data_IF_403059915114
#
_entry.id   IF_403059915114
#
_cell.length_a   1.000
_cell.length_b   1.000
_cell.length_c   1.000
_cell.angle_alpha   90.00
_cell.angle_beta   90.00
_cell.angle_gamma   90.00
#
_symmetry.space_group_name_H-M   'P 1'
#
loop_
_entity.id
_entity.type
_entity.pdbx_description
1 polymer ?
#
# COMPACT_ATOMS: atom_id res chain seq x y z
N UNK A 1 18.46 24.50 -41.12
CA UNK A 1 19.13 24.42 -39.59
C UNK A 1 17.34 25.31 -39.12
N UNK A 2 16.90 24.55 -37.85
CA UNK A 2 15.66 24.03 -37.02
C UNK A 2 15.63 25.15 -35.92
N UNK A 3 14.15 26.13 -36.47
CA UNK A 3 13.82 26.87 -36.40
C UNK A 3 13.19 26.54 -34.56
N UNK A 4 13.86 27.32 -33.27
CA UNK A 4 13.18 26.90 -31.83
C UNK A 4 12.25 28.15 -32.19
N UNK A 5 10.56 27.58 -31.58
CA UNK A 5 9.23 28.19 -31.08
C UNK A 5 9.93 28.93 -29.63
N UNK A 6 9.62 30.20 -30.07
CA UNK A 6 9.74 31.20 -28.83
C UNK A 6 8.40 31.18 -27.97
N UNK A 7 8.73 30.61 -26.71
CA UNK A 7 7.07 30.53 -25.67
C UNK A 7 7.07 31.82 -25.49
N UNK A 8 5.56 32.08 -25.95
CA UNK A 8 4.96 33.21 -24.69
C UNK A 8 4.22 33.23 -23.76
N UNK A 9 4.57 33.99 -22.91
CA UNK A 9 4.11 34.10 -22.17
C UNK A 9 2.76 34.73 -21.66
N UNK A 10 1.54 33.97 -20.98
CA UNK A 10 -0.08 34.54 -21.04
C UNK A 10 -0.30 34.83 -20.02
N UNK A 11 0.47 34.89 -19.06
CA UNK A 11 0.11 35.76 -17.72
C UNK A 11 0.45 37.24 -17.31
N UNK A 12 -0.99 37.45 -16.63
CA UNK A 12 -1.46 38.89 -16.74
C UNK A 12 -0.49 39.29 -15.04
N UNK A 13 0.61 38.59 -14.58
CA UNK A 13 1.80 38.91 -13.70
C UNK A 13 3.21 38.99 -13.53
N UNK A 14 3.74 39.85 -13.30
CA UNK A 14 5.56 39.05 -13.28
C UNK A 14 5.95 37.71 -13.23
N UNK A 15 7.11 37.68 -14.55
CA UNK A 15 7.43 36.34 -13.85
C UNK A 15 7.98 36.11 -12.68
N UNK A 16 8.25 36.96 -11.73
CA UNK A 16 8.90 35.95 -10.72
C UNK A 16 7.85 35.95 -9.02
N UNK A 17 6.59 36.65 -9.37
CA UNK A 17 5.25 36.34 -8.88
C UNK A 17 5.18 34.95 -8.37
N UNK A 18 5.05 34.25 -9.89
CA UNK A 18 4.76 33.01 -10.52
C UNK A 18 5.93 32.07 -9.39
N UNK A 19 7.15 32.13 -9.81
CA UNK A 19 8.13 31.89 -8.61
C UNK A 19 8.10 31.29 -7.34
N UNK A 20 7.80 32.32 -6.71
CA UNK A 20 7.27 32.49 -5.34
C UNK A 20 6.25 32.11 -4.61
N UNK A 21 4.84 31.84 -5.56
CA UNK A 21 4.16 30.94 -5.38
C UNK A 21 3.97 29.77 -4.09
N UNK A 22 3.73 29.51 -3.28
CA UNK A 22 4.14 28.27 -2.22
C UNK A 22 3.34 27.35 -3.43
N UNK A 23 4.32 26.36 -4.14
CA UNK A 23 3.93 25.56 -4.33
C UNK A 23 3.33 24.85 -3.42
N UNK A 24 1.30 24.59 -3.87
CA UNK A 24 0.84 23.73 -3.46
C UNK A 24 1.39 22.59 -2.47
N UNK A 25 1.65 22.45 -2.26
CA UNK A 25 2.04 20.82 -1.17
C UNK A 25 0.41 20.18 -1.14
N UNK A 26 0.14 19.81 -2.81
CA UNK A 26 -0.83 19.01 -3.26
C UNK A 26 -0.37 17.93 -1.92
N UNK A 27 -1.47 17.64 -0.66
CA UNK A 27 -1.55 17.08 0.22
C UNK A 27 -1.52 15.39 -0.45
N UNK A 28 -1.54 15.35 -1.44
CA UNK A 28 -1.85 14.14 -2.56
C UNK A 28 -0.33 13.62 -2.74
N UNK A 29 0.40 12.73 -2.08
CA UNK A 29 1.08 11.39 -2.12
C UNK A 29 0.03 10.71 -3.05
N UNK A 30 0.33 10.03 -3.81
CA UNK A 30 -0.49 9.90 -5.15
C UNK A 30 -1.28 8.62 -4.90
N UNK A 31 -2.54 8.72 -4.75
CA UNK A 31 -3.81 8.10 -4.14
C UNK A 31 -3.19 6.74 -4.68
N UNK A 32 -3.28 5.76 -4.42
CA UNK A 32 -3.41 4.29 -4.86
C UNK A 32 -4.69 4.55 -6.18
N UNK A 33 -3.71 4.05 -6.83
CA UNK A 33 -4.76 4.01 -8.80
C UNK A 33 -6.00 4.17 -8.43
N UNK A 34 -6.04 5.51 -9.24
CA UNK A 34 -7.98 5.60 -9.39
C UNK A 34 -8.33 4.26 -10.16
N UNK A 35 -8.78 3.68 -9.85
CA UNK A 35 -10.04 2.47 -10.53
C UNK A 35 -11.51 3.66 -11.21
N UNK A 36 -11.65 3.23 -12.09
CA UNK A 36 -12.81 4.25 -13.38
C UNK A 36 -14.20 4.41 -12.67
N UNK A 37 -13.77 3.98 -11.02
CA UNK A 37 -15.62 3.65 -10.83
C UNK A 37 -15.38 4.03 -9.23
N UNK A 38 -15.12 5.52 -8.51
CA UNK A 38 -15.34 6.06 -7.24
C UNK A 38 -15.29 4.97 -6.11
N UNK A 39 -14.59 3.97 -5.77
CA UNK A 39 -14.31 3.02 -4.80
C UNK A 39 -12.86 3.78 -4.35
N UNK A 40 -12.73 3.82 -2.75
CA UNK A 40 -11.48 4.34 -2.02
C UNK A 40 -11.51 2.84 -1.53
N UNK A 41 -10.34 2.11 -2.53
CA UNK A 41 -10.32 0.57 -1.73
C UNK A 41 -9.36 1.21 -0.46
N UNK A 42 -9.68 0.93 0.26
CA UNK A 42 -9.16 0.85 1.65
C UNK A 42 -8.50 -0.18 1.63
N UNK A 43 -7.39 0.02 1.71
CA UNK A 43 -6.43 -0.80 2.34
C UNK A 43 -5.92 -1.40 3.64
N UNK A 44 -6.55 -3.04 3.68
CA UNK A 44 -7.07 -3.65 5.35
C UNK A 44 -5.48 -3.84 5.78
N UNK A 45 -4.56 -4.53 4.93
CA UNK A 45 -3.46 -4.97 4.84
C UNK A 45 -2.18 -3.89 5.47
N UNK A 46 -2.13 -2.72 5.89
CA UNK A 46 -1.45 -1.34 6.22
C UNK A 46 -1.22 -2.08 7.47
N UNK A 47 0.51 -2.14 7.39
CA UNK A 47 1.14 -2.61 8.90
C UNK A 47 2.34 -1.51 9.45
N UNK A 48 2.92 -1.83 10.76
CA UNK A 48 3.44 -0.79 11.46
C UNK A 48 4.72 -1.78 11.69
N UNK A 49 6.21 -1.04 10.64
CA UNK A 49 7.51 -1.70 11.11
C UNK A 49 7.81 -1.91 12.20
N UNK A 50 7.05 -0.99 13.42
CA UNK A 50 7.87 -1.00 14.62
C UNK A 50 6.79 -2.31 15.56
N UNK A 51 5.91 -2.70 15.08
CA UNK A 51 5.33 -4.02 15.45
C UNK A 51 5.51 -5.41 15.18
N UNK A 52 6.40 -6.10 15.99
CA UNK A 52 6.92 -7.66 15.78
C UNK A 52 5.72 -8.31 15.31
N UNK A 53 4.74 -8.30 15.84
CA UNK A 53 3.19 -9.14 14.90
C UNK A 53 3.33 -8.95 13.43
N UNK A 54 3.01 -7.78 13.38
CA UNK A 54 2.97 -7.37 11.95
C UNK A 54 4.17 -8.58 11.25
N UNK A 55 5.55 -7.77 12.00
CA UNK A 55 6.45 -8.72 11.03
C UNK A 55 6.25 -9.81 10.52
N UNK A 56 5.95 -10.54 11.48
CA UNK A 56 5.52 -11.87 11.87
C UNK A 56 5.06 -12.31 10.80
N UNK A 57 3.14 -11.79 10.69
CA UNK A 57 2.75 -12.09 9.80
C UNK A 57 3.15 -11.73 8.71
N UNK A 58 3.85 -10.83 7.89
CA UNK A 58 4.98 -10.61 6.42
C UNK A 58 5.64 -12.06 6.64
N UNK A 59 6.53 -12.01 7.41
CA UNK A 59 7.37 -13.24 7.26
C UNK A 59 6.51 -14.64 6.57
N UNK A 60 5.07 -15.09 7.37
CA UNK A 60 4.54 -16.07 7.24
C UNK A 60 3.81 -15.74 5.78
N UNK A 61 3.45 -15.06 5.31
CA UNK A 61 2.89 -14.87 4.08
C UNK A 61 4.25 -15.15 2.74
N UNK A 62 5.31 -14.42 3.11
CA UNK A 62 6.44 -15.24 2.33
C UNK A 62 6.53 -16.48 2.59
N UNK A 63 6.22 -17.94 3.47
CA UNK A 63 6.81 -18.84 3.83
C UNK A 63 5.47 -19.48 2.81
N UNK A 64 4.22 -19.13 2.79
CA UNK A 64 3.49 -19.31 2.27
C UNK A 64 3.57 -18.95 0.46
N UNK A 65 4.32 -17.94 0.34
CA UNK A 65 4.95 -17.80 -1.45
C UNK A 65 4.04 -17.20 -1.49
N UNK A 66 3.02 -16.37 -0.85
CA UNK A 66 1.95 -15.38 -1.28
C UNK A 66 3.07 -13.76 -1.16
N UNK A 67 3.90 -14.22 -2.38
CA UNK A 67 4.70 -12.52 -2.20
C UNK A 67 4.22 -12.15 -3.85
N UNK A 68 4.90 -10.91 -4.14
CA UNK A 68 4.98 -10.09 -5.41
C UNK A 68 6.43 -9.68 -5.70
N UNK A 69 6.27 -10.00 -7.01
CA UNK A 69 8.39 -9.73 -7.24
C UNK A 69 8.30 -7.94 -7.56
N UNK A 70 9.24 -7.47 -6.75
CA UNK A 70 9.43 -5.87 -6.71
C UNK A 70 10.57 -5.72 -7.42
N UNK A 71 10.95 -4.51 -8.62
CA UNK A 71 12.19 -3.95 -9.04
C UNK A 71 12.98 -4.31 -8.09
N UNK A 72 12.48 -3.06 -7.22
CA UNK A 72 12.94 -2.76 -5.78
C UNK A 72 14.37 -3.60 -4.64
N UNK A 73 13.08 -4.28 -4.24
CA UNK A 73 13.20 -5.08 -3.39
C UNK A 73 13.01 -7.06 -3.34
N UNK A 74 13.49 -7.13 -4.69
CA UNK A 74 13.08 -8.46 -5.64
C UNK A 74 12.10 -9.39 -5.66
N UNK A 75 11.32 -9.63 -4.15
CA UNK A 75 10.50 -10.19 -3.84
C UNK A 75 9.82 -9.62 -2.62
N UNK A 76 8.33 -9.25 -2.52
CA UNK A 76 7.82 -8.66 -1.24
C UNK A 76 6.33 -9.68 -1.01
N UNK A 77 6.02 -9.26 0.08
CA UNK A 77 4.83 -9.75 0.47
C UNK A 77 3.59 -9.03 -0.35
N UNK A 78 2.68 -9.67 -0.76
CA UNK A 78 1.98 -9.66 -1.34
C UNK A 78 0.32 -9.38 -0.39
N UNK A 79 0.54 -7.80 -0.41
CA UNK A 79 -0.10 -6.88 0.63
C UNK A 79 -1.42 -6.98 -0.09
N UNK A 80 -2.21 -6.44 -0.88
CA UNK A 80 -3.01 -6.32 -1.54
C UNK A 80 -4.04 -7.69 -1.60
N UNK A 81 -3.20 -9.01 -1.57
CA UNK A 81 -4.16 -10.21 -1.33
C UNK A 81 -4.36 -10.66 0.01
N UNK A 82 -3.41 -10.36 1.08
CA UNK A 82 -3.31 -9.88 2.21
C UNK A 82 -5.01 -9.20 2.47
N UNK A 83 -5.22 -7.93 2.50
CA UNK A 83 -6.39 -7.21 2.31
C UNK A 83 -7.60 -7.45 1.94
N UNK A 84 -7.28 -8.20 0.51
CA UNK A 84 -8.59 -9.47 0.07
C UNK A 84 -8.90 -10.49 1.29
N UNK A 85 -7.84 -11.30 1.88
CA UNK A 85 -8.26 -12.63 2.63
C UNK A 85 -8.96 -11.40 3.72
N UNK A 86 -8.10 -10.53 4.65
CA UNK A 86 -8.65 -9.85 5.66
C UNK A 86 -10.04 -9.97 5.85
N UNK A 87 -10.71 -9.13 4.55
CA UNK A 87 -11.98 -9.16 3.84
C UNK A 87 -13.18 -9.91 3.33
N UNK A 88 -12.37 -11.53 3.35
CA UNK A 88 -13.29 -12.64 3.18
C UNK A 88 -13.71 -13.23 4.37
N UNK A 89 -14.99 -13.78 4.41
CA UNK A 89 -15.37 -14.67 5.78
C UNK A 89 -14.61 -15.69 5.99
N UNK A 90 -13.47 -15.84 5.61
CA UNK A 90 -12.44 -16.85 5.81
C UNK A 90 -11.25 -16.55 6.92
N UNK A 91 -11.08 -14.87 6.84
CA UNK A 91 -10.47 -14.17 7.66
C UNK A 91 -11.04 -14.08 9.23
N UNK A 92 -9.84 -14.95 10.62
CA UNK A 92 -10.51 -15.15 12.00
C UNK A 92 -11.23 -13.66 12.18
N UNK A 93 -10.54 -12.92 12.03
CA UNK A 93 -10.99 -11.48 12.01
C UNK A 93 -11.11 -10.04 11.06
N UNK A 94 -12.53 -9.52 11.10
CA UNK A 94 -12.35 -8.77 9.75
C UNK A 94 -12.51 -7.37 10.60
N UNK A 95 -11.10 -7.17 10.34
CA UNK A 95 -10.61 -5.31 10.81
C UNK A 95 -9.63 -5.18 9.76
N UNK A 96 -9.25 -3.96 9.71
CA UNK A 96 -7.92 -3.26 9.28
C UNK A 96 -6.77 -3.66 10.39
N UNK A 97 -5.58 -4.49 9.33
CA UNK A 97 -4.59 -5.08 10.32
C UNK A 97 -4.21 -3.73 11.49
N UNK A 98 -4.15 -2.37 10.94
CA UNK A 98 -4.08 -1.13 11.61
C UNK A 98 -4.58 -1.24 12.89
N UNK A 99 -5.84 -1.24 13.09
CA UNK A 99 -7.33 -1.36 13.70
C UNK A 99 -7.07 -2.79 14.59
N UNK A 100 -6.50 -3.34 14.54
CA UNK A 100 -6.92 -4.69 15.77
C UNK A 100 -5.90 -4.48 16.63
N UNK A 101 -6.43 -5.30 17.27
CA UNK A 101 -5.68 -5.16 18.74
C UNK A 101 -4.72 -6.39 18.98
N UNK A 102 -3.20 -6.88 19.81
CA UNK A 102 -2.52 -7.31 19.83
C UNK A 102 -3.63 -8.99 19.56
N UNK A 103 -3.98 -9.32 20.33
CA UNK A 103 -4.76 -10.73 20.98
C UNK A 103 -5.56 -10.93 19.54
N UNK A 104 -5.61 -10.22 18.73
CA UNK A 104 -7.07 -10.17 17.39
C UNK A 104 -5.78 -10.42 16.11
N UNK A 105 -4.54 -10.13 16.52
CA UNK A 105 -3.46 -10.07 15.57
C UNK A 105 -3.06 -11.78 15.84
N UNK A 106 -2.95 -12.11 16.80
CA UNK A 106 -2.24 -13.29 17.38
C UNK A 106 -3.30 -14.44 16.67
N UNK A 107 -4.46 -14.45 16.56
CA UNK A 107 -5.59 -15.02 16.17
C UNK A 107 -5.39 -15.51 14.44
N UNK A 108 -5.08 -13.84 13.95
CA UNK A 108 -4.43 -14.50 12.79
C UNK A 108 -3.24 -14.65 12.42
N UNK A 109 -2.12 -14.79 13.02
CA UNK A 109 -0.95 -15.17 12.95
C UNK A 109 -1.50 -17.05 12.82
N UNK A 110 -1.71 -17.22 13.85
CA UNK A 110 -2.20 -18.58 14.22
C UNK A 110 -2.88 -19.50 12.67
N UNK A 111 -3.56 -18.32 12.32
CA UNK A 111 -4.91 -18.96 11.11
C UNK A 111 -3.44 -19.21 10.37
N UNK A 112 -3.01 -18.31 9.93
CA UNK A 112 -1.68 -18.53 9.07
C UNK A 112 -1.14 -19.83 9.14
N UNK A 113 0.07 -19.84 10.59
CA UNK A 113 0.69 -20.52 10.61
C UNK A 113 -0.24 -22.05 10.63
N UNK A 114 -1.20 -23.11 10.92
CA UNK A 114 -2.24 -23.79 10.48
C UNK A 114 -2.78 -23.82 9.03
N UNK A 115 -2.88 -22.86 8.11
CA UNK A 115 -2.42 -22.62 6.79
C UNK A 115 -1.16 -23.42 6.37
N UNK A 116 0.14 -22.86 7.00
CA UNK A 116 1.55 -23.28 6.29
C UNK A 116 1.65 -24.81 6.58
N UNK A 117 1.21 -25.44 7.77
CA UNK A 117 0.96 -26.78 7.96
C UNK A 117 0.84 -27.61 7.24
N UNK A 118 -0.66 -27.22 6.82
CA UNK A 118 -1.67 -27.79 5.82
C UNK A 118 -0.66 -27.59 4.51
N UNK A 119 -0.08 -26.87 4.17
CA UNK A 119 0.84 -26.71 2.79
C UNK A 119 2.00 -27.88 3.14
N UNK A 120 3.07 -27.84 3.86
CA UNK A 120 3.78 -28.38 4.06
C UNK A 120 4.20 -29.56 4.79
N UNK A 121 2.98 -30.57 4.77
CA UNK A 121 2.73 -31.92 5.61
C UNK A 121 2.49 -33.05 4.77
#
# INVERSE_FOLDING_TARGET
MTATKAYIYEGTGSATDDYFKPKATNTNSPPLEECPKGRVVLNWAIFDKTNKQHLTLLSQLRTLQWTIPSEKWGEVADLPRLSAFLKSPESPVKKPLKEMQPVEVSKTIECFKSMIRKKYK
#
